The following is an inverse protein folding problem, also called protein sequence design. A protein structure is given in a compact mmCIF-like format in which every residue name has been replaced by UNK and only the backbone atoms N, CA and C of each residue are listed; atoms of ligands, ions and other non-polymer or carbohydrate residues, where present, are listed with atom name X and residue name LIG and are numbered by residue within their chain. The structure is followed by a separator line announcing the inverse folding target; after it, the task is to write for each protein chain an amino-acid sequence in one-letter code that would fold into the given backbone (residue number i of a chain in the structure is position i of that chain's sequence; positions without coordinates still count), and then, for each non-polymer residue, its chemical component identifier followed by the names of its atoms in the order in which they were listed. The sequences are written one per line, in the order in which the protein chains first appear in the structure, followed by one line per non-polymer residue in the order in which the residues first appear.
data_IF_346168783888
#
_entry.id   IF_346168783888
#
_cell.length_a   1.000
_cell.length_b   1.000
_cell.length_c   1.000
_cell.angle_alpha   90.00
_cell.angle_beta   90.00
_cell.angle_gamma   90.00
#
_symmetry.space_group_name_H-M   'P 1'
#
loop_
_entity.id
_entity.type
_entity.pdbx_description
1 polymer ?
#
# COMPACT_ATOMS: atom_id res chain seq x y z
N UNK A 1 3.47 -0.37 10.14
CA UNK A 1 3.22 -1.72 9.53
C UNK A 1 2.36 -2.97 9.54
N UNK A 2 1.34 -2.76 10.47
CA UNK A 2 0.28 -3.55 10.14
C UNK A 2 -0.82 -3.38 9.20
N UNK A 3 -0.91 -1.66 8.81
CA UNK A 3 -1.72 -1.26 7.73
C UNK A 3 -1.20 -1.66 6.53
N UNK A 4 0.16 -1.41 6.11
CA UNK A 4 0.95 -1.48 4.81
C UNK A 4 1.06 -3.34 4.63
N UNK A 5 1.44 -4.11 5.52
CA UNK A 5 1.31 -5.63 5.36
C UNK A 5 0.82 -6.25 6.94
N UNK A 6 -0.84 -6.40 6.73
CA UNK A 6 -1.71 -7.27 7.58
C UNK A 6 -1.26 -8.22 7.66
N UNK A 7 -1.42 -8.93 9.23
CA UNK A 7 -1.41 -10.34 9.40
C UNK A 7 -2.40 -11.42 9.51
N UNK A 8 -3.74 -10.52 9.51
CA UNK A 8 -4.66 -11.44 10.02
C UNK A 8 -5.83 -12.04 8.85
N UNK A 9 -6.66 -12.13 8.85
CA UNK A 9 -7.51 -13.56 8.14
C UNK A 9 -7.68 -12.93 6.89
N UNK A 10 -7.67 -13.45 5.73
CA UNK A 10 -8.17 -12.90 4.04
C UNK A 10 -9.37 -13.14 4.22
N UNK A 11 -10.39 -11.72 3.14
CA UNK A 11 -11.68 -11.95 3.02
C UNK A 11 -11.91 -12.68 1.41
N UNK A 12 -12.71 -13.12 1.57
CA UNK A 12 -13.08 -14.13 -0.08
C UNK A 12 -13.21 -12.85 -0.58
N UNK A 13 -13.29 -11.69 -0.54
CA UNK A 13 -13.98 -10.55 -1.21
C UNK A 13 -12.72 -9.40 -1.41
N UNK A 14 -11.14 -9.85 -1.00
CA UNK A 14 -10.60 -9.14 -1.14
C UNK A 14 -9.72 -9.79 -2.39
N UNK A 15 -8.78 -9.05 -2.88
CA UNK A 15 -8.33 -9.57 -4.15
C UNK A 15 -7.06 -11.07 -3.95
N UNK A 16 -6.75 -11.25 -2.70
CA UNK A 16 -5.99 -12.63 -1.91
C UNK A 16 -7.17 -13.71 -2.13
N UNK A 17 -7.71 -12.71 -0.94
CA UNK A 17 -9.35 -14.07 -1.70
C UNK A 17 -9.46 -14.98 -2.72
N UNK A 18 -9.83 -13.91 -4.02
CA UNK A 18 -10.43 -13.66 -5.10
C UNK A 18 -8.94 -14.85 -5.96
N UNK A 19 -8.04 -14.79 -5.60
CA UNK A 19 -6.89 -15.07 -6.48
C UNK A 19 -6.41 -16.35 -5.41
N UNK A 20 -7.25 -16.44 -4.35
CA UNK A 20 -7.12 -17.96 -4.13
C UNK A 20 -8.43 -18.62 -4.05
N UNK A 21 -9.20 -18.59 -4.54
CA UNK A 21 -10.47 -19.19 -4.90
C UNK A 21 -10.33 -19.42 -6.38
N UNK A 22 -10.01 -18.69 -7.36
CA UNK A 22 -9.44 -18.99 -8.81
C UNK A 22 -8.25 -20.04 -8.77
N UNK A 23 -7.76 -20.61 -7.99
CA UNK A 23 -6.60 -21.58 -7.89
C UNK A 23 -6.98 -22.57 -6.88
N UNK A 24 -8.21 -22.87 -6.96
CA UNK A 24 -8.70 -23.79 -6.39
C UNK A 24 -8.59 -24.01 -4.62
N UNK A 25 -8.51 -23.21 -3.98
CA UNK A 25 -8.35 -22.99 -2.74
C UNK A 25 -9.69 -23.02 -1.77
N UNK A 26 -10.00 -23.87 -1.23
CA UNK A 26 -11.33 -23.72 -0.54
C UNK A 26 -10.92 -22.39 0.94
N UNK A 27 -12.22 -21.39 1.24
CA UNK A 27 -12.12 -20.74 1.89
C UNK A 27 -11.80 -20.80 3.08
N UNK A 28 -12.41 -22.08 3.59
CA UNK A 28 -11.63 -22.66 5.13
C UNK A 28 -10.30 -22.87 5.40
N UNK A 29 -9.63 -23.29 4.05
CA UNK A 29 -8.22 -23.19 4.12
C UNK A 29 -7.23 -21.75 3.71
N UNK A 30 -8.03 -20.77 3.83
CA UNK A 30 -7.22 -19.53 2.87
C UNK A 30 -6.26 -19.25 4.24
N UNK A 31 -6.73 -19.38 5.69
CA UNK A 31 -5.85 -18.83 6.77
C UNK A 31 -5.56 -17.41 6.86
N UNK A 32 -4.35 -17.04 7.40
CA UNK A 32 -4.27 -15.62 7.28
C UNK A 32 -3.07 -15.02 6.63
N UNK A 33 -2.57 -13.76 6.33
CA UNK A 33 -1.82 -12.95 5.80
C UNK A 33 -0.70 -13.66 6.06
N UNK A 34 -0.09 -13.67 7.14
CA UNK A 34 1.26 -14.44 8.08
C UNK A 34 1.63 -15.40 7.81
N UNK A 35 0.36 -16.83 8.03
CA UNK A 35 0.32 -17.77 7.30
C UNK A 35 1.15 -18.30 5.86
N UNK A 36 0.74 -17.27 4.97
CA UNK A 36 0.92 -17.11 3.59
C UNK A 36 2.29 -16.06 2.67
N UNK A 37 2.86 -15.96 4.06
CA UNK A 37 4.17 -15.10 3.94
C UNK A 37 5.28 -15.63 2.75
N UNK A 38 5.36 -17.16 2.72
CA UNK A 38 6.49 -17.57 1.25
C UNK A 38 5.16 -17.64 0.30
N UNK A 39 4.14 -16.74 0.24
CA UNK A 39 3.23 -17.07 -1.21
C UNK A 39 3.25 -15.25 -1.80
N UNK A 40 4.06 -14.97 -2.69
CA UNK A 40 4.19 -13.49 -2.95
C UNK A 40 3.24 -13.08 -3.59
N UNK A 41 2.18 -13.96 -4.37
CA UNK A 41 0.59 -13.68 -5.14
C UNK A 41 0.09 -13.40 -4.20
N UNK A 42 -0.07 -14.08 -3.09
CA UNK A 42 -0.71 -13.56 -1.71
C UNK A 42 -0.47 -12.24 -1.17
N UNK A 43 0.73 -11.87 -0.80
CA UNK A 43 1.19 -10.77 0.35
C UNK A 43 1.27 -9.65 -0.52
N UNK A 44 1.19 -9.57 -2.20
CA UNK A 44 1.39 -8.45 -2.57
C UNK A 44 -0.09 -8.23 -2.39
N UNK A 45 -1.41 -8.91 -2.86
CA UNK A 45 -2.87 -8.69 -3.06
C UNK A 45 -2.78 -8.46 -1.26
N UNK A 46 -2.29 -8.40 -0.28
CA UNK A 46 -2.72 -8.17 0.92
C UNK A 46 -2.14 -6.78 1.19
N UNK A 47 -1.14 -6.19 0.47
CA UNK A 47 -0.37 -5.35 0.84
C UNK A 47 -1.49 -3.84 0.77
N UNK A 48 -1.42 -2.90 1.75
CA UNK A 48 -2.40 -1.87 2.17
C UNK A 48 -3.96 -2.58 1.96
N UNK A 49 -4.40 -4.00 2.27
CA UNK A 49 -5.45 -4.29 2.47
C UNK A 49 -6.18 -4.49 4.04
N UNK A 50 -5.11 -3.39 4.68
CA UNK A 50 -5.93 -3.79 6.23
C UNK A 50 -7.38 -3.26 6.28
N UNK A 51 -8.55 -3.60 6.82
CA UNK A 51 -9.11 -3.03 6.93
C UNK A 51 -9.60 -1.57 7.73
N UNK A 52 -8.55 -1.53 8.08
CA UNK A 52 -8.53 -0.12 8.92
C UNK A 52 -7.85 1.09 8.78
N UNK A 53 -7.61 0.89 7.25
CA UNK A 53 -6.80 1.94 6.68
C UNK A 53 -7.49 3.39 5.91
N UNK A 54 -6.76 4.02 6.82
CA UNK A 54 -7.81 5.44 5.93
C UNK A 54 -7.25 5.96 4.86
N UNK A 55 -7.75 6.18 3.78
CA UNK A 55 -7.23 6.61 2.54
C UNK A 55 -8.05 8.44 2.75
N UNK A 56 -6.89 9.59 2.40
CA UNK A 56 -7.69 10.38 2.84
C UNK A 56 -8.26 10.88 1.12
N UNK A 57 -7.59 10.13 -0.11
CA UNK A 57 -8.70 10.48 -1.25
C UNK A 57 -9.70 9.92 -1.45
N UNK A 58 -10.16 9.42 -0.98
CA UNK A 58 -11.93 8.73 -0.37
C UNK A 58 -12.20 9.26 1.21
N UNK A 59 -12.35 10.30 1.32
CA UNK A 59 -12.95 10.70 2.64
C UNK A 59 -14.12 10.15 3.12
N UNK A 60 -13.49 9.43 4.78
CA UNK A 60 -14.74 8.81 5.60
C UNK A 60 -14.25 7.13 4.84
N UNK A 61 -14.01 6.89 3.72
CA UNK A 61 -13.46 4.88 3.87
C UNK A 61 -12.92 4.74 4.85
N UNK A 62 -12.86 3.69 4.59
CA UNK A 62 -11.52 2.35 5.68
C UNK A 62 -11.62 1.29 4.84
N UNK A 63 -10.80 0.81 4.76
CA UNK A 63 -10.16 -0.63 4.47
C UNK A 63 -8.81 0.10 3.30
N UNK A 64 -9.02 -1.51 2.63
CA UNK A 64 -7.47 -1.14 1.51
C UNK A 64 -8.63 -0.88 0.05
N UNK A 65 -8.93 0.17 -0.08
CA UNK A 65 -9.34 0.90 -1.39
C UNK A 65 -9.10 2.25 -1.42
N UNK A 66 -9.13 2.61 -2.66
CA UNK A 66 -7.89 3.75 -3.38
C UNK A 66 -9.33 4.13 -4.68
N UNK A 67 -9.09 5.24 -5.11
CA UNK A 67 -9.02 5.90 -6.23
C UNK A 67 -8.28 6.13 -7.29
N UNK A 68 -8.69 4.98 -8.47
CA UNK A 68 -7.70 5.35 -9.50
C UNK A 68 -8.10 6.42 -10.51
N UNK A 69 -6.66 7.28 -10.95
CA UNK A 69 -6.70 8.29 -11.53
C UNK A 69 -6.46 8.48 -13.03
N UNK A 70 -6.76 8.66 -14.47
CA UNK A 70 -7.99 10.08 -13.94
C UNK A 70 -9.28 9.74 -13.76
N UNK A 71 -9.62 8.06 -14.01
CA UNK A 71 -11.61 7.83 -14.46
C UNK A 71 -12.03 7.98 -13.13
N UNK A 72 -11.47 7.84 -11.90
CA UNK A 72 -12.13 8.07 -10.59
C UNK A 72 -12.90 7.25 -10.09
N UNK A 73 -12.43 5.68 -10.24
CA UNK A 73 -12.94 4.69 -10.25
C UNK A 73 -12.64 4.01 -8.81
N UNK A 74 -13.16 3.81 -7.88
CA UNK A 74 -13.16 3.46 -6.79
C UNK A 74 -13.12 1.61 -6.68
N UNK A 75 -11.79 0.99 -5.96
CA UNK A 75 -11.43 -0.33 -6.15
C UNK A 75 -10.13 -0.67 -5.17
N UNK A 76 -9.69 -1.81 -4.82
CA UNK A 76 -8.77 -2.37 -4.23
C UNK A 76 -7.38 -1.55 -4.51
N UNK A 77 -6.57 -1.21 -3.47
CA UNK A 77 -5.35 -0.78 -3.71
C UNK A 77 -4.67 -1.70 -4.13
N UNK A 78 -4.50 -2.76 -4.33
CA UNK A 78 -3.68 -3.96 -5.40
C UNK A 78 -4.46 -3.93 -6.69
N UNK A 79 -5.45 -3.53 -7.16
CA UNK A 79 -5.75 -3.66 -8.16
C UNK A 79 -5.89 -2.60 -9.23
N UNK A 80 -5.62 -0.99 -8.14
CA UNK A 80 -5.46 0.47 -8.75
C UNK A 80 -3.89 -0.06 -9.05
N UNK A 81 -3.06 -0.95 -8.12
CA UNK A 81 -1.84 -0.76 -8.34
C UNK A 81 -0.88 -1.36 -9.69
N UNK A 82 -2.31 -2.55 -9.92
CA UNK A 82 -2.15 -3.71 -11.15
C UNK A 82 -2.23 -2.87 -12.45
N UNK A 83 -3.27 -1.99 -12.52
CA UNK A 83 -3.99 -1.10 -13.72
C UNK A 83 -2.49 0.13 -13.79
N UNK A 84 -2.45 0.67 -12.94
CA UNK A 84 -1.44 2.02 -13.19
C UNK A 84 0.17 1.17 -13.83
N UNK A 85 0.50 -0.19 -13.15
CA UNK A 85 1.53 -0.73 -14.25
C UNK A 85 1.49 -1.36 -15.05
N UNK A 86 0.22 -1.58 -15.83
CA UNK A 86 -0.38 -1.93 -17.02
C UNK A 86 -0.38 -0.71 -18.37
N UNK A 87 -0.61 0.64 -17.20
CA UNK A 87 -0.63 2.19 -17.71
C UNK A 87 0.99 2.39 -17.72
N UNK A 88 2.07 1.79 -17.06
CA UNK A 88 3.01 2.28 -16.93
C UNK A 88 3.31 3.43 -15.90
N UNK A 89 2.82 3.80 -15.33
CA UNK A 89 2.82 4.71 -14.50
C UNK A 89 2.94 4.61 -13.42
N UNK A 90 4.27 5.35 -13.02
CA UNK A 90 5.34 4.83 -11.81
C UNK A 90 4.18 5.59 -10.41
N UNK A 91 3.99 4.73 -9.34
CA UNK A 91 3.58 5.37 -8.17
C UNK A 91 4.48 5.88 -6.94
N UNK A 92 3.58 7.07 -6.41
CA UNK A 92 4.01 7.20 -5.34
C UNK A 92 2.81 7.78 -3.78
N UNK A 93 3.57 6.92 -2.40
CA UNK A 93 2.79 7.27 -1.60
C UNK A 93 2.62 8.61 -0.70
N UNK A 94 1.71 9.30 -0.47
CA UNK A 94 1.97 10.71 0.83
C UNK A 94 0.82 9.38 2.53
N UNK A 95 1.86 10.38 3.36
CA UNK A 95 1.79 9.50 4.52
C UNK A 95 1.60 10.64 5.52
N UNK A 96 1.22 10.68 6.43
CA UNK A 96 1.31 11.51 7.82
C UNK A 96 2.99 11.40 8.38
N UNK A 97 2.58 11.15 9.94
CA UNK A 97 3.74 11.43 10.97
C UNK A 97 4.25 9.74 11.11
N UNK A 98 4.75 9.43 11.88
CA UNK A 98 5.09 8.02 12.26
C UNK A 98 5.27 7.20 11.33
N UNK A 99 5.36 7.23 9.88
CA UNK A 99 4.78 6.46 8.66
C UNK A 99 5.56 5.04 8.63
N UNK A 100 4.91 3.47 9.26
CA UNK A 100 5.79 2.61 8.93
C UNK A 100 5.33 1.89 10.94
N UNK A 101 5.05 2.51 11.30
CA UNK A 101 5.25 1.92 12.94
C UNK A 101 5.06 1.07 13.31
N UNK A 102 5.09 0.12 14.48
CA UNK A 102 4.87 -1.29 14.52
C UNK A 102 5.55 -2.12 14.52
N UNK A 103 5.43 -3.40 14.17
CA UNK A 103 6.41 -4.56 13.90
C UNK A 103 7.02 -4.45 12.91
N UNK A 104 8.53 -4.89 12.72
CA UNK A 104 9.27 -4.73 11.51
C UNK A 104 8.72 -6.44 10.84
N UNK A 105 7.92 -5.40 9.27
CA UNK A 105 7.40 -6.90 8.49
C UNK A 105 7.99 -6.53 7.20
N UNK A 106 8.62 -7.16 6.70
CA UNK A 106 9.39 -7.66 5.71
C UNK A 106 8.85 -7.28 4.36
N UNK A 107 7.57 -7.73 4.62
CA UNK A 107 6.32 -7.71 3.28
C UNK A 107 5.76 -6.07 3.10
N UNK A 108 6.42 -5.08 4.47
CA UNK A 108 5.61 -3.88 4.43
C UNK A 108 6.64 -2.92 2.98
N UNK A 109 7.79 -3.47 3.08
CA UNK A 109 8.57 -2.72 2.12
C UNK A 109 8.34 -3.80 1.03
N UNK A 110 8.80 -4.96 0.99
CA UNK A 110 8.59 -5.68 -0.19
C UNK A 110 7.37 -5.43 -1.38
N UNK A 111 6.29 -5.44 -0.49
CA UNK A 111 4.59 -5.24 -1.09
C UNK A 111 5.14 -3.94 -1.51
N UNK A 112 5.16 -2.76 -0.84
CA UNK A 112 4.95 -1.50 -1.74
C UNK A 112 5.97 -1.14 -2.76
N UNK A 113 6.63 -1.84 -2.88
CA UNK A 113 8.47 -1.93 -4.08
C UNK A 113 7.39 -2.50 -5.03
N UNK A 114 6.89 -4.00 -4.90
CA UNK A 114 5.93 -4.60 -5.62
C UNK A 114 4.87 -4.01 -6.72
N UNK A 115 4.21 -3.75 -5.53
CA UNK A 115 3.09 -2.30 -6.29
C UNK A 115 3.35 -1.72 -7.05
N UNK A 116 4.74 -1.41 -7.48
CA UNK A 116 5.07 -0.14 -8.63
C UNK A 116 5.10 0.88 -7.56
N UNK A 117 5.00 1.21 -6.45
CA UNK A 117 5.82 2.43 -5.84
C UNK A 117 7.47 2.69 -6.03
N UNK A 118 7.32 3.95 -6.25
CA UNK A 118 9.06 4.57 -6.15
C UNK A 118 9.26 5.63 -5.32
N UNK A 119 8.41 5.83 -4.72
CA UNK A 119 8.55 7.25 -3.50
C UNK A 119 7.70 7.06 -2.49
N UNK A 120 8.14 6.96 -1.13
CA UNK A 120 7.07 7.34 0.03
C UNK A 120 7.28 8.86 0.21
N UNK A 121 6.41 9.66 0.59
CA UNK A 121 6.94 11.09 0.82
C UNK A 121 5.92 10.91 2.11
N UNK A 122 6.34 11.48 3.21
CA UNK A 122 5.98 11.44 5.00
C UNK A 122 6.23 12.75 5.69
N UNK A 123 5.32 13.25 6.71
CA UNK A 123 5.97 13.99 7.82
C UNK A 123 7.10 13.61 8.31
N UNK A 124 6.82 12.26 8.62
CA UNK A 124 8.10 11.35 9.34
C UNK A 124 8.11 10.37 9.28
N UNK A 125 9.42 9.08 9.51
CA UNK A 125 8.81 7.80 9.31
C UNK A 125 9.63 7.37 10.76
N UNK A 126 8.89 6.05 10.96
CA UNK A 126 9.55 5.20 12.07
C UNK A 126 11.36 4.52 11.19
N UNK A 127 12.27 4.72 12.00
CA UNK A 127 13.66 4.57 11.56
C UNK A 127 13.79 2.64 11.38
N UNK A 128 13.74 2.12 11.38
CA UNK A 128 13.96 0.53 10.52
C UNK A 128 12.94 0.39 9.78
N UNK A 129 11.12 1.11 9.56
CA UNK A 129 10.47 1.31 8.09
C UNK A 129 11.34 1.60 7.18
N UNK A 130 12.03 2.89 7.49
CA UNK A 130 12.89 3.95 6.00
C UNK A 130 13.82 3.12 5.78
N UNK A 131 14.85 2.36 6.84
CA UNK A 131 16.15 1.59 6.38
C UNK A 131 15.29 0.21 5.08
N UNK A 132 14.05 -0.58 5.55
CA UNK A 132 13.28 -1.18 5.04
C UNK A 132 12.47 -0.55 3.43
N UNK A 133 12.68 0.65 3.54
CA UNK A 133 12.10 1.19 2.11
C UNK A 133 13.11 0.85 1.38
N UNK A 134 14.47 2.16 1.53
CA UNK A 134 15.83 2.03 0.97
C UNK A 134 16.00 1.00 1.06
N UNK A 135 16.24 -0.44 1.26
CA UNK A 135 16.90 -1.29 1.46
C UNK A 135 15.93 -2.31 -0.31
N UNK A 136 14.57 -2.18 -0.64
CA UNK A 136 13.73 -2.23 -1.13
C UNK A 136 13.66 -1.04 -2.63
N UNK A 137 14.47 -0.18 -2.67
CA UNK A 137 14.48 0.81 -3.54
C UNK A 137 13.45 1.43 -3.69
N UNK A 138 12.80 1.60 -2.43
CA UNK A 138 12.03 2.99 -2.44
C UNK A 138 12.39 3.89 -1.99
N UNK A 139 12.44 5.20 -2.46
CA UNK A 139 12.72 6.33 -2.08
C UNK A 139 11.65 6.69 -1.01
N UNK A 140 12.02 6.84 0.48
CA UNK A 140 11.80 7.58 1.75
C UNK A 140 12.01 9.05 1.65
N UNK A 141 11.15 9.89 1.54
CA UNK A 141 11.36 11.78 1.12
C UNK A 141 10.54 12.08 2.33
N UNK A 142 11.03 13.04 3.23
CA UNK A 142 10.55 13.56 4.43
C UNK A 142 10.43 14.82 4.09
N UNK A 143 8.57 15.67 4.05
CA UNK A 143 8.52 16.69 3.83
C UNK A 143 9.16 17.69 4.82
N UNK A 144 9.37 18.85 4.90
CA UNK A 144 10.37 20.20 5.48
C UNK A 144 9.19 20.13 6.75
N UNK A 145 10.26 20.72 7.64
CA UNK A 145 9.15 21.18 9.02
C UNK A 145 8.12 21.64 8.89
N UNK A 146 7.02 21.07 9.56
CA UNK A 146 5.71 22.08 9.11
C UNK A 146 4.92 21.99 8.14
N UNK A 147 5.50 21.30 7.17
CA UNK A 147 4.86 20.81 5.95
C UNK A 147 4.07 19.12 5.88
N UNK A 148 3.02 19.41 5.30
CA UNK A 148 2.25 18.05 4.51
C UNK A 148 1.39 18.16 3.45
N UNK A 149 0.84 16.58 3.31
CA UNK A 149 -0.01 17.21 2.44
C UNK A 149 -0.98 17.92 2.33
N UNK A 150 -1.61 18.06 3.49
CA UNK A 150 -2.28 18.89 3.75
C UNK A 150 -1.96 20.64 3.91
N UNK A 151 -1.04 20.67 4.76
CA UNK A 151 -0.87 22.41 4.14
C UNK A 151 -0.39 22.74 2.59
N UNK A 152 -0.35 22.07 1.81
CA UNK A 152 -0.44 21.61 0.34
C UNK A 152 -1.31 21.50 -0.55
N UNK A 153 -2.32 21.49 0.26
CA UNK A 153 -3.33 21.00 -0.61
C UNK A 153 -3.47 20.23 -1.22
N UNK A 154 -2.72 18.91 -1.17
CA UNK A 154 -3.01 17.69 -2.04
C UNK A 154 -4.13 16.79 -1.89
N UNK A 155 -4.66 16.14 -3.07
CA UNK A 155 -6.39 15.91 -2.86
C UNK A 155 -5.90 14.53 -3.55
N UNK A 156 -4.49 14.16 -3.94
CA UNK A 156 -3.93 12.86 -4.86
C UNK A 156 -4.40 13.01 -6.31
N UNK A 157 -5.24 14.22 -6.81
CA UNK A 157 -5.48 14.16 -8.16
C UNK A 157 -4.11 14.42 -9.16
N UNK A 158 -3.02 14.77 -8.43
CA UNK A 158 -1.88 15.98 -9.01
C UNK A 158 -0.95 14.81 -9.60
N UNK A 159 -0.12 14.96 -10.39
CA UNK A 159 1.12 14.10 -10.97
C UNK A 159 2.08 15.30 -10.70
N UNK A 160 2.91 14.17 -10.35
CA UNK A 160 4.13 14.25 -9.63
C UNK A 160 5.58 13.51 -10.20
N UNK A 161 6.48 14.74 -10.93
CA UNK A 161 7.80 14.29 -11.12
C UNK A 161 8.66 14.26 -10.15
N UNK A 162 9.59 13.24 -10.11
CA UNK A 162 10.71 13.01 -9.17
C UNK A 162 11.94 12.94 -9.92
N UNK A 163 12.95 13.89 -9.87
CA UNK A 163 13.86 14.17 -10.84
C UNK A 163 15.19 13.67 -9.95
N UNK A 164 15.58 11.92 -10.67
CA UNK A 164 17.06 11.37 -10.53
C UNK A 164 16.07 10.30 -10.75
#
# INVERSE_FOLDING_TARGET
TDHISPAGSIKPSSPAGKHLTEHGVDKADFNSYGARRGNHEVMMRGTFANVRIKNLMLPGSEGGVTRHQPDGSEMAIYDAAMQYQAESTPLMIFAGEEYGTGSSRDWAAKGTRLLGVKAVIAKSFERIHRANLVGMGVLPCQFKDGMGADSLKLDGSETFDLIG
#
